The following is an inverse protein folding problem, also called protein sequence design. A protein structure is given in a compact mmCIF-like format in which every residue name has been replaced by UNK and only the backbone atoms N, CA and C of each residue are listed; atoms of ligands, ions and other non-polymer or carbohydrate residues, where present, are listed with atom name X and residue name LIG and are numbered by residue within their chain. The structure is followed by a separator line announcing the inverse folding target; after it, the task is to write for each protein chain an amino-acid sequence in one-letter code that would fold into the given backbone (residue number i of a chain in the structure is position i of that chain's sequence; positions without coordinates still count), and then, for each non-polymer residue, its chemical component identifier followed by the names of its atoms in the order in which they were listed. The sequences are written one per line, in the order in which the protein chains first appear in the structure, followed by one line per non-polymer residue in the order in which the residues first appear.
data_IF_451005511445
#
_entry.id   IF_451005511445
#
_cell.length_a   1.000
_cell.length_b   1.000
_cell.length_c   1.000
_cell.angle_alpha   90.00
_cell.angle_beta   90.00
_cell.angle_gamma   90.00
#
_symmetry.space_group_name_H-M   'P 1'
#
loop_
_entity.id
_entity.type
_entity.pdbx_description
1 polymer ?
#
# COMPACT_ATOMS: atom_id res chain seq x y z
N UNK A 1 -30.05 11.27 7.31
CA UNK A 1 -30.28 12.24 8.75
C UNK A 1 -29.60 10.61 9.50
N UNK A 2 -28.34 10.68 9.71
CA UNK A 2 -27.12 11.74 10.08
C UNK A 2 -26.21 11.33 9.64
N UNK A 3 -25.25 11.73 8.20
CA UNK A 3 -24.15 11.07 8.05
C UNK A 3 -23.26 11.15 9.17
N UNK A 4 -22.45 9.66 9.52
CA UNK A 4 -21.41 9.90 10.14
C UNK A 4 -19.92 10.08 9.18
N UNK A 5 -20.02 11.78 9.22
CA UNK A 5 -18.55 12.03 8.49
C UNK A 5 -17.62 12.34 10.03
N UNK A 6 -16.68 11.58 9.77
CA UNK A 6 -14.93 11.65 10.39
C UNK A 6 -14.62 13.21 9.66
N UNK A 7 -14.93 14.27 10.99
CA UNK A 7 -14.32 15.25 10.03
C UNK A 7 -12.61 15.03 10.40
N UNK A 8 -11.91 15.58 9.04
CA UNK A 8 -10.68 15.60 8.96
C UNK A 8 -10.27 16.74 9.67
N UNK A 9 -9.06 16.83 10.56
CA UNK A 9 -9.11 18.18 11.60
C UNK A 9 -8.27 19.50 10.58
N UNK A 10 -8.17 19.13 9.45
CA UNK A 10 -7.50 20.16 8.18
C UNK A 10 -9.01 21.13 8.34
N UNK A 11 -10.41 20.78 8.91
CA UNK A 11 -11.49 21.10 8.22
C UNK A 11 -11.63 22.60 9.66
N UNK A 12 -10.89 21.95 10.61
CA UNK A 12 -11.17 23.10 11.78
C UNK A 12 -10.22 24.09 11.82
N UNK A 13 -8.71 23.80 11.26
CA UNK A 13 -7.87 24.94 11.62
C UNK A 13 -6.68 24.90 9.87
N UNK A 14 -6.71 25.91 9.26
CA UNK A 14 -6.45 26.18 8.67
C UNK A 14 -4.98 26.27 8.34
N UNK A 15 -4.33 26.20 9.15
CA UNK A 15 -3.15 26.13 9.56
C UNK A 15 -2.61 24.85 10.10
N UNK A 16 -3.31 23.91 9.86
CA UNK A 16 -3.04 22.72 10.32
C UNK A 16 -2.47 21.77 9.49
N UNK A 17 -1.62 21.44 9.53
CA UNK A 17 -0.50 20.29 8.42
C UNK A 17 -1.61 19.28 8.02
N UNK A 18 -1.90 19.32 6.84
CA UNK A 18 -2.64 18.39 6.31
C UNK A 18 -1.67 16.93 6.70
N UNK A 19 -2.72 15.72 7.49
CA UNK A 19 -2.45 14.59 8.00
C UNK A 19 -2.43 13.82 6.40
N UNK A 20 -1.12 13.29 6.41
CA UNK A 20 -1.64 12.15 5.65
C UNK A 20 -2.77 11.03 5.93
N UNK A 21 -3.44 9.92 5.26
CA UNK A 21 -4.31 8.79 4.91
C UNK A 21 -3.53 7.88 5.67
N UNK A 22 -3.85 7.51 7.17
CA UNK A 22 -3.68 6.74 7.93
C UNK A 22 -2.44 7.26 9.15
N UNK A 23 -1.99 8.72 9.30
CA UNK A 23 -0.83 9.21 9.72
C UNK A 23 -1.67 9.48 11.11
N UNK A 24 -1.27 8.81 12.40
CA UNK A 24 -1.76 8.89 13.61
C UNK A 24 -1.67 10.07 14.07
N UNK A 25 -0.11 10.88 13.93
CA UNK A 25 1.01 11.68 14.51
C UNK A 25 2.39 11.47 13.93
N UNK A 26 3.24 12.25 15.04
CA UNK A 26 4.28 12.61 14.92
C UNK A 26 5.19 12.71 16.23
N UNK A 27 5.75 12.19 16.34
CA UNK A 27 6.58 12.20 17.62
C UNK A 27 7.88 11.98 17.16
N UNK A 28 9.11 12.72 18.17
CA UNK A 28 10.53 13.00 17.90
C UNK A 28 11.25 12.99 16.61
N UNK A 29 10.53 13.53 15.71
CA UNK A 29 11.06 13.66 14.18
C UNK A 29 9.97 12.38 13.33
N UNK A 30 9.57 11.70 14.02
CA UNK A 30 8.99 10.44 13.28
C UNK A 30 7.69 10.21 13.12
N UNK A 31 7.02 10.09 11.80
CA UNK A 31 5.74 10.07 11.72
C UNK A 31 5.13 8.98 11.59
N UNK A 32 3.59 8.43 12.11
CA UNK A 32 3.53 7.00 12.63
C UNK A 32 2.14 7.06 11.40
N UNK A 33 2.21 6.02 10.76
CA UNK A 33 1.18 5.72 9.49
C UNK A 33 0.64 4.13 10.15
N UNK A 34 -0.67 3.92 10.49
CA UNK A 34 -1.25 3.21 9.84
C UNK A 34 -1.29 2.45 8.65
N UNK A 35 -1.58 1.25 8.44
CA UNK A 35 -2.20 0.44 7.45
C UNK A 35 -2.08 -0.64 7.62
N UNK A 36 -3.86 -1.20 7.14
CA UNK A 36 -3.46 -2.90 6.85
C UNK A 36 -3.05 -3.78 6.24
N UNK A 37 -2.12 -2.88 5.12
CA UNK A 37 -1.26 -3.90 4.30
C UNK A 37 0.35 -3.95 4.91
N UNK A 38 0.49 -4.01 6.07
CA UNK A 38 1.86 -4.14 6.48
C UNK A 38 1.85 -5.83 6.64
N UNK A 39 3.29 -5.97 6.50
CA UNK A 39 3.90 -7.50 6.62
C UNK A 39 4.04 -8.09 7.60
N UNK A 40 3.08 -9.38 7.88
CA UNK A 40 3.55 -10.18 8.91
C UNK A 40 3.91 -11.44 8.04
N UNK A 41 4.66 -11.87 9.43
CA UNK A 41 5.29 -13.40 9.25
C UNK A 41 4.53 -14.43 10.04
N UNK A 42 4.48 -15.62 9.35
CA UNK A 42 4.08 -16.76 10.32
C UNK A 42 5.35 -17.21 10.75
N UNK A 43 5.67 -17.32 12.09
CA UNK A 43 7.14 -18.95 12.43
C UNK A 43 6.21 -19.47 13.17
N UNK A 44 6.85 -20.64 12.87
CA UNK A 44 6.39 -22.25 13.48
C UNK A 44 6.59 -21.93 14.65
N UNK A 45 6.01 -22.58 15.60
CA UNK A 45 5.85 -22.91 16.99
C UNK A 45 6.61 -24.15 17.18
N UNK A 46 6.83 -24.87 16.70
CA UNK A 46 7.05 -26.23 16.49
C UNK A 46 6.04 -27.41 17.10
N UNK A 47 6.64 -28.64 17.51
CA UNK A 47 4.99 -30.08 17.10
C UNK A 47 4.16 -29.49 18.48
N UNK A 48 4.83 -28.86 20.08
CA UNK A 48 4.06 -28.36 20.96
C UNK A 48 3.21 -26.80 20.81
N UNK A 49 3.84 -26.37 19.91
CA UNK A 49 3.26 -24.56 20.28
C UNK A 49 2.31 -24.03 18.72
N UNK A 50 1.20 -23.51 18.73
CA UNK A 50 0.74 -23.45 17.99
C UNK A 50 1.40 -21.82 17.04
N UNK A 51 1.69 -22.14 15.58
CA UNK A 51 2.21 -21.03 15.12
C UNK A 51 1.89 -19.32 15.76
N UNK A 52 2.89 -18.66 15.45
CA UNK A 52 3.03 -17.40 16.14
C UNK A 52 2.89 -16.34 14.84
N UNK A 53 2.24 -15.29 15.08
CA UNK A 53 2.16 -14.31 14.03
C UNK A 53 2.98 -13.37 14.66
N UNK A 54 4.46 -12.34 13.42
CA UNK A 54 5.24 -11.48 14.22
C UNK A 54 4.27 -10.49 12.90
N UNK A 55 4.11 -9.29 13.59
CA UNK A 55 4.43 -8.03 13.05
C UNK A 55 5.29 -7.06 12.74
N UNK A 56 5.41 -7.15 11.70
CA UNK A 56 6.00 -5.94 11.03
C UNK A 56 5.95 -4.58 11.20
N UNK A 57 7.01 -3.54 11.98
CA UNK A 57 6.64 -2.21 11.83
C UNK A 57 7.93 -1.66 11.02
N UNK A 58 7.84 -1.17 9.62
CA UNK A 58 8.69 -0.47 8.91
C UNK A 58 9.01 1.15 9.45
N UNK A 59 10.53 1.21 9.71
CA UNK A 59 10.93 2.86 9.94
C UNK A 59 11.61 2.90 8.97
N UNK A 60 11.39 3.76 8.69
CA UNK A 60 11.82 4.23 6.86
C UNK A 60 12.59 6.11 6.88
N UNK A 61 13.64 6.27 6.85
CA UNK A 61 14.27 7.13 6.52
C UNK A 61 13.93 7.92 5.14
N UNK A 62 14.79 9.07 5.42
CA UNK A 62 14.81 9.98 3.98
C UNK A 62 16.00 9.03 3.13
N UNK A 63 15.41 9.17 1.63
CA UNK A 63 15.97 7.96 0.79
C UNK A 63 16.48 6.51 0.50
N UNK A 64 15.84 6.18 1.93
CA UNK A 64 16.11 4.75 2.09
C UNK A 64 15.85 3.46 1.03
N UNK A 65 14.76 3.82 0.25
CA UNK A 65 14.16 3.63 -0.83
C UNK A 65 14.19 4.32 -2.16
N UNK A 66 13.97 3.93 -3.38
CA UNK A 66 13.03 4.61 -4.79
C UNK A 66 12.57 3.86 -5.68
N UNK A 67 11.54 4.87 -5.64
CA UNK A 67 10.65 3.80 -6.79
C UNK A 67 10.94 4.57 -8.44
N UNK A 68 10.75 3.66 -9.47
CA UNK A 68 11.13 4.31 -10.84
C UNK A 68 9.57 4.94 -11.23
N UNK A 69 10.19 6.49 -11.45
CA UNK A 69 9.47 7.26 -12.17
C UNK A 69 9.59 7.56 -13.80
N UNK A 70 8.84 6.77 -14.47
CA UNK A 70 9.32 6.82 -16.08
C UNK A 70 8.11 7.56 -16.94
N UNK A 71 8.74 9.04 -17.36
CA UNK A 71 7.78 9.36 -18.11
C UNK A 71 7.06 8.61 -19.22
N UNK A 72 6.05 8.68 -19.57
CA UNK A 72 5.12 7.74 -20.64
C UNK A 72 5.25 6.32 -20.61
N UNK A 73 5.39 6.06 -19.46
CA UNK A 73 5.39 4.35 -19.30
C UNK A 73 4.62 4.05 -18.02
N UNK A 74 4.07 4.93 -17.33
CA UNK A 74 3.21 4.86 -16.06
C UNK A 74 1.95 3.65 -16.61
N UNK A 75 0.76 3.53 -15.82
CA UNK A 75 -0.58 3.27 -16.00
C UNK A 75 -1.06 3.16 -17.19
N UNK A 76 -1.02 2.25 -17.85
CA UNK A 76 -1.88 2.51 -19.25
C UNK A 76 -2.87 1.22 -18.64
N UNK A 77 -4.73 1.85 -19.04
CA UNK A 77 -5.77 1.18 -19.77
C UNK A 77 -5.79 0.59 -20.92
N UNK A 78 -6.32 -0.36 -21.31
CA UNK A 78 -6.34 -1.30 -22.31
C UNK A 78 -7.67 -1.98 -22.06
N UNK A 79 -8.81 -1.15 -23.67
CA UNK A 79 -9.87 -1.59 -23.73
C UNK A 79 -10.22 -2.26 -24.79
N UNK A 80 -10.45 -3.09 -24.81
CA UNK A 80 -10.68 -4.02 -26.19
C UNK A 80 -12.47 -3.99 -26.24
N UNK A 81 -13.36 -3.30 -26.95
CA UNK A 81 -14.51 -3.36 -27.19
C UNK A 81 -15.46 -4.67 -27.56
N UNK A 82 -16.77 -4.30 -27.61
CA UNK A 82 -17.50 -5.66 -27.90
C UNK A 82 -16.84 -6.23 -29.33
N UNK A 83 -16.70 -7.24 -29.90
CA UNK A 83 -16.81 -7.53 -30.83
C UNK A 83 -14.99 -7.25 -31.92
N UNK A 84 -14.53 -6.98 -30.44
CA UNK A 84 -12.88 -6.73 -31.42
C UNK A 84 -12.03 -7.85 -31.75
N UNK A 85 -12.47 -9.01 -31.37
CA UNK A 85 -12.09 -10.32 -31.59
C UNK A 85 -13.14 -10.97 -33.28
N UNK A 86 -13.62 -10.21 -33.97
CA UNK A 86 -13.97 -10.46 -35.14
C UNK A 86 -14.75 -11.78 -34.80
N UNK A 87 -13.85 -12.51 -35.98
CA UNK A 87 -14.87 -14.48 -36.52
C UNK A 87 -14.64 -15.15 -35.25
N UNK A 88 -13.50 -14.96 -34.03
CA UNK A 88 -13.74 -15.75 -33.13
C UNK A 88 -14.33 -15.05 -31.77
N UNK A 89 -15.07 -14.01 -31.90
CA UNK A 89 -16.39 -13.52 -31.05
C UNK A 89 -17.28 -13.16 -32.09
N UNK A 90 -18.38 -14.00 -33.01
CA UNK A 90 -19.07 -13.72 -33.98
C UNK A 90 -20.70 -13.57 -33.63
N UNK A 91 -20.70 -13.42 -32.10
CA UNK A 91 -22.09 -12.52 -31.62
C UNK A 91 -21.55 -11.79 -30.96
N UNK A 92 -20.59 -11.20 -30.36
CA UNK A 92 -19.79 -9.89 -30.29
C UNK A 92 -20.40 -10.04 -28.42
N UNK A 93 -20.13 -11.10 -28.32
CA UNK A 93 -20.32 -11.88 -26.69
C UNK A 93 -18.97 -10.94 -25.38
N UNK A 94 -18.10 -11.37 -26.40
CA UNK A 94 -16.82 -10.73 -25.27
C UNK A 94 -16.37 -9.36 -25.40
N UNK A 95 -15.79 -8.82 -24.28
CA UNK A 95 -15.41 -7.36 -23.96
C UNK A 95 -13.78 -7.53 -23.21
N UNK A 96 -12.94 -7.09 -23.14
CA UNK A 96 -11.54 -7.17 -22.02
C UNK A 96 -11.03 -6.29 -21.94
N UNK A 97 -11.08 -5.30 -20.11
CA UNK A 97 -10.58 -4.38 -20.06
C UNK A 97 -9.40 -5.35 -19.11
N UNK A 98 -7.98 -4.45 -19.76
CA UNK A 98 -6.33 -4.91 -19.10
C UNK A 98 -5.81 -3.91 -18.73
N UNK A 99 -4.80 -3.74 -17.95
CA UNK A 99 -4.17 -2.65 -17.64
C UNK A 99 -2.72 -3.35 -17.44
N UNK A 100 -1.29 -2.37 -17.56
CA UNK A 100 -0.40 -2.39 -17.57
C UNK A 100 0.24 -1.21 -17.09
N UNK A 101 0.89 -1.65 -15.82
CA UNK A 101 1.94 -0.53 -15.53
C UNK A 101 3.53 -1.13 -15.20
N UNK A 102 4.17 -0.08 -15.35
CA UNK A 102 5.45 -0.62 -15.00
C UNK A 102 5.96 0.45 -13.40
N UNK A 103 6.33 -0.60 -12.88
CA UNK A 103 6.79 -0.02 -11.71
C UNK A 103 7.72 -1.05 -10.65
N UNK A 104 8.62 -0.17 -10.08
CA UNK A 104 9.89 -0.94 -9.79
C UNK A 104 10.44 0.04 -8.13
N UNK A 105 10.04 -0.48 -6.81
CA UNK A 105 10.88 -0.21 -5.95
C UNK A 105 11.86 -0.77 -5.42
N UNK A 106 13.12 0.06 -5.42
CA UNK A 106 14.47 -0.70 -5.01
C UNK A 106 15.25 -0.31 -3.54
N UNK A 107 15.65 -0.94 -2.54
CA UNK A 107 16.45 -0.36 -1.48
C UNK A 107 17.87 0.29 -1.97
N UNK A 108 18.13 1.72 -1.75
CA UNK A 108 18.88 2.09 -1.99
C UNK A 108 20.30 2.42 -0.53
N UNK A 109 19.82 2.80 0.75
CA UNK A 109 20.65 2.24 1.23
C UNK A 109 19.82 1.37 2.54
N UNK A 110 20.60 0.69 2.88
CA UNK A 110 19.75 -0.37 3.59
C UNK A 110 19.74 0.10 5.31
N UNK A 111 21.21 0.75 5.48
CA UNK A 111 21.07 1.12 6.70
C UNK A 111 19.92 2.54 7.54
N UNK A 112 19.26 3.32 6.40
CA UNK A 112 18.25 4.03 6.29
C UNK A 112 16.84 3.35 6.94
N UNK A 113 16.60 2.41 6.87
CA UNK A 113 16.02 1.81 7.08
C UNK A 113 15.92 0.40 8.36
N UNK A 114 14.64 0.27 9.14
CA UNK A 114 15.11 -1.02 10.23
C UNK A 114 13.53 -1.53 9.95
N UNK A 115 13.53 -2.95 10.01
CA UNK A 115 12.31 -3.62 10.70
C UNK A 115 11.95 -4.21 12.10
N UNK A 116 11.16 -3.96 12.72
CA UNK A 116 10.88 -4.04 14.00
C UNK A 116 9.83 -4.94 13.96
N UNK A 117 9.99 -6.25 14.62
CA UNK A 117 9.12 -7.19 14.44
C UNK A 117 9.10 -7.58 16.07
N UNK A 118 7.37 -7.35 16.16
CA UNK A 118 6.68 -7.71 17.39
C UNK A 118 5.71 -8.92 17.77
N UNK A 119 5.86 -9.57 18.78
CA UNK A 119 4.59 -10.61 18.71
C UNK A 119 3.93 -9.97 20.15
N UNK A 120 2.74 -10.63 20.21
CA UNK A 120 1.85 -10.59 21.33
C UNK A 120 1.58 -11.92 21.74
N UNK A 121 1.79 -12.43 23.37
CA UNK A 121 1.26 -13.40 23.48
C UNK A 121 -0.05 -13.25 24.86
N UNK A 122 -0.96 -13.55 24.58
CA UNK A 122 -1.93 -13.45 26.01
C UNK A 122 -1.68 -13.98 27.00
#
# INVERSE_FOLDING_TARGET
MSRDRTVTADEYEPIARKIATGEIGKLYGVRFVETTEAVTFTVDGGDSNPDKIVHSTLVLGADAYGITSIDGGGLTNIVKQLGSAGSADPLNQRSTSGWKAIHVAKILVEEYMVRIESLASA
#
